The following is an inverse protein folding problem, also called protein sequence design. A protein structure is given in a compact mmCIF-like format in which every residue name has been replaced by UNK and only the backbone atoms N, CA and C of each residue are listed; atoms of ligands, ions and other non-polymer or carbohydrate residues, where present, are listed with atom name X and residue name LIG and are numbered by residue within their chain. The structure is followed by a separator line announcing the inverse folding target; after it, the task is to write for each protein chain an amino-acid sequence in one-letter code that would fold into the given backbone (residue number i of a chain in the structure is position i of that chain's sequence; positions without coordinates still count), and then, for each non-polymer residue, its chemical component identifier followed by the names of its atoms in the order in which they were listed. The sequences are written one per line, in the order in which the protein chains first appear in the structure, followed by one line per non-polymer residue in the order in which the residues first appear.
data_IF_010872880589
#
_entry.id   IF_010872880589
#
_cell.length_a   1.000
_cell.length_b   1.000
_cell.length_c   1.000
_cell.angle_alpha   90.00
_cell.angle_beta   90.00
_cell.angle_gamma   90.00
#
_symmetry.space_group_name_H-M   'P 1'
#
loop_
_entity.id
_entity.type
_entity.pdbx_description
1 polymer ?
#
# COMPACT_ATOMS: atom_id res chain seq x y z
N UNK A 1 -13.78 -18.39 2.38
CA UNK A 1 -14.01 -17.37 1.06
C UNK A 1 -12.88 -16.35 1.73
N UNK A 2 -12.30 -15.92 0.82
CA UNK A 2 -10.75 -15.26 0.77
C UNK A 2 -11.59 -14.25 -0.18
N UNK A 3 -10.17 -13.13 -0.07
CA UNK A 3 -9.85 -11.64 -1.22
C UNK A 3 -9.24 -12.91 -2.06
N UNK A 4 -9.49 -12.71 -3.64
CA UNK A 4 -9.30 -13.41 -4.58
C UNK A 4 -8.79 -12.42 -5.67
N UNK A 5 -9.58 -11.23 -5.73
CA UNK A 5 -8.64 -10.18 -6.18
C UNK A 5 -8.88 -8.93 -5.31
N UNK A 6 -7.78 -8.04 -4.68
CA UNK A 6 -7.90 -7.06 -4.27
C UNK A 6 -7.02 -6.01 -4.80
N UNK A 7 -7.77 -5.04 -4.73
CA UNK A 7 -7.34 -3.14 -4.77
C UNK A 7 -6.76 -2.25 -3.65
N UNK A 8 -5.74 -2.08 -3.55
CA UNK A 8 -5.40 -1.24 -2.52
C UNK A 8 -4.68 0.08 -3.27
N UNK A 9 -5.20 1.09 -2.24
CA UNK A 9 -5.51 2.48 -2.88
C UNK A 9 -4.18 3.17 -2.31
N UNK A 10 -2.72 3.74 -2.21
CA UNK A 10 -2.51 4.74 -1.50
C UNK A 10 -2.32 5.95 -1.87
N UNK A 11 -2.50 6.80 -0.61
CA UNK A 11 -2.13 8.22 -1.91
C UNK A 11 -0.48 8.94 -1.45
N UNK A 12 0.44 7.78 -1.21
CA UNK A 12 1.50 7.99 -1.47
C UNK A 12 2.24 7.11 -2.96
N UNK A 13 2.47 7.95 -3.94
CA UNK A 13 3.18 7.64 -5.29
C UNK A 13 4.24 6.83 -4.92
N UNK A 14 5.23 7.18 -4.15
CA UNK A 14 6.77 6.54 -3.66
C UNK A 14 6.40 5.25 -3.35
N UNK A 15 5.62 5.07 -2.72
CA UNK A 15 5.71 3.82 -2.23
C UNK A 15 4.99 2.98 -3.58
N UNK A 16 4.07 3.32 -3.80
CA UNK A 16 3.32 2.55 -5.22
C UNK A 16 4.61 2.07 -6.00
N UNK A 17 5.48 3.10 -6.39
CA UNK A 17 6.33 2.69 -7.55
C UNK A 17 7.42 2.05 -6.80
N UNK A 18 7.97 1.70 -5.54
CA UNK A 18 8.34 0.38 -4.59
C UNK A 18 7.87 -0.51 -5.21
N UNK A 19 7.00 -0.48 -4.65
CA UNK A 19 5.94 -2.11 -4.46
C UNK A 19 5.72 -2.60 -6.45
N UNK A 20 5.61 -1.56 -7.19
CA UNK A 20 5.65 -2.41 -8.15
C UNK A 20 7.18 -2.37 -8.92
N UNK A 21 8.11 -2.01 -8.19
CA UNK A 21 9.64 -2.30 -8.76
C UNK A 21 10.22 -1.16 -10.02
N UNK A 22 9.24 -0.03 -9.91
CA UNK A 22 9.62 0.99 -10.76
C UNK A 22 10.74 1.74 -10.02
N UNK A 23 10.58 1.94 -8.68
CA UNK A 23 12.28 2.87 -8.26
C UNK A 23 12.27 2.27 -6.96
N UNK A 24 13.71 2.70 -6.64
CA UNK A 24 14.98 1.69 -5.66
C UNK A 24 14.41 1.63 -4.62
N UNK A 25 14.22 0.73 -3.53
CA UNK A 25 13.64 0.55 -2.68
C UNK A 25 14.32 1.20 -1.39
N UNK A 26 14.04 2.02 -0.57
CA UNK A 26 14.61 2.74 0.31
C UNK A 26 15.07 1.46 1.32
N UNK A 27 15.93 1.54 1.61
CA UNK A 27 16.71 0.57 3.22
C UNK A 27 16.13 1.35 3.88
N UNK A 28 14.95 1.94 4.90
CA UNK A 28 14.22 2.22 5.78
C UNK A 28 12.97 2.18 6.03
N UNK A 29 12.82 1.38 4.17
CA UNK A 29 11.14 0.82 4.05
C UNK A 29 11.31 -0.25 3.55
N UNK A 30 13.16 -1.13 3.65
CA UNK A 30 12.80 -2.29 2.81
C UNK A 30 11.72 -3.54 3.59
N UNK A 31 11.99 -3.36 5.21
CA UNK A 31 11.36 -4.18 5.62
C UNK A 31 9.66 -4.27 5.50
N UNK A 32 9.36 -3.18 5.32
CA UNK A 32 7.77 -2.89 5.13
C UNK A 32 7.51 -3.48 3.37
N UNK A 33 8.25 -2.81 2.98
CA UNK A 33 8.04 -3.59 1.30
C UNK A 33 8.22 -5.16 0.73
N UNK A 34 9.01 -5.71 1.69
CA UNK A 34 8.97 -7.28 1.94
C UNK A 34 7.91 -7.59 2.57
N UNK A 35 7.61 -7.27 3.93
CA UNK A 35 6.33 -7.74 4.32
C UNK A 35 5.15 -7.85 3.72
N UNK A 36 4.54 -6.32 2.83
CA UNK A 36 3.84 -6.27 2.00
C UNK A 36 3.84 -7.45 0.58
N UNK A 37 4.89 -7.54 0.00
CA UNK A 37 5.04 -8.69 -1.06
C UNK A 37 5.06 -9.53 -0.47
N UNK A 38 5.48 -9.94 0.61
CA UNK A 38 4.98 -11.60 1.51
C UNK A 38 3.59 -11.68 1.82
N UNK A 39 2.49 -10.59 1.99
CA UNK A 39 1.14 -10.62 2.28
C UNK A 39 0.40 -10.92 0.81
N UNK A 40 0.78 -9.87 -0.25
CA UNK A 40 0.29 -9.82 -1.41
C UNK A 40 0.69 -11.37 -2.30
N UNK A 41 1.57 -11.78 -2.22
CA UNK A 41 2.04 -12.73 -2.69
C UNK A 41 0.50 -14.69 -2.22
N UNK A 42 -0.10 -13.90 -1.17
CA UNK A 42 -1.32 -14.86 -1.18
C UNK A 42 -2.08 -14.90 -1.56
N UNK A 43 -2.44 -13.19 -2.03
CA UNK A 43 -3.72 -13.11 -3.04
C UNK A 43 -3.60 -13.15 -4.11
N UNK A 44 -4.69 -14.18 -4.89
CA UNK A 44 -5.27 -13.93 -6.73
C UNK A 44 -4.71 -13.19 -7.12
N UNK A 45 -4.92 -11.81 -6.99
CA UNK A 45 -4.34 -11.16 -7.67
C UNK A 45 -4.18 -9.97 -7.08
N UNK A 46 -3.09 -8.99 -7.19
CA UNK A 46 -3.26 -6.99 -6.33
C UNK A 46 -3.04 -6.40 -7.25
N UNK A 47 -4.11 -5.33 -7.22
CA UNK A 47 -3.39 -4.07 -7.83
C UNK A 47 -3.47 -2.10 -7.04
N UNK A 48 -2.14 -1.97 -7.31
CA UNK A 48 -2.00 -0.59 -6.49
C UNK A 48 -2.40 0.60 -7.29
N UNK A 49 -3.80 0.97 -6.94
CA UNK A 49 -4.21 2.39 -7.52
C UNK A 49 -3.91 3.77 -6.85
N UNK A 50 -3.27 4.85 -7.18
CA UNK A 50 -3.21 6.17 -7.00
C UNK A 50 -4.42 6.37 -6.43
N UNK A 51 -4.46 7.03 -5.26
CA UNK A 51 -5.87 7.78 -4.96
C UNK A 51 -5.17 9.41 -4.12
N UNK A 52 -5.82 10.25 -4.47
CA UNK A 52 -5.60 11.08 -3.89
C UNK A 52 -6.05 11.81 -2.34
N UNK A 53 -5.59 11.96 -1.29
CA UNK A 53 -5.83 12.03 0.10
C UNK A 53 -7.01 12.50 0.29
N UNK A 54 -7.66 13.66 -0.58
CA UNK A 54 -9.05 13.86 0.04
C UNK A 54 -9.81 12.50 -0.51
N UNK A 55 -9.77 11.65 -1.23
CA UNK A 55 -10.30 10.70 -1.45
C UNK A 55 -10.02 9.63 -0.67
N UNK A 56 -9.45 9.44 0.19
CA UNK A 56 -9.56 8.73 1.64
C UNK A 56 -9.75 9.45 3.18
N UNK A 57 -10.82 9.66 3.21
CA UNK A 57 -10.96 10.66 4.19
C UNK A 57 -10.93 9.71 5.63
N UNK A 58 -11.60 8.66 5.08
CA UNK A 58 -11.50 7.38 6.45
C UNK A 58 -9.98 6.75 7.32
N UNK A 59 -9.51 6.51 5.74
CA UNK A 59 -8.16 6.07 6.17
C UNK A 59 -7.38 6.79 6.87
N UNK A 60 -7.62 7.96 6.45
CA UNK A 60 -6.81 9.39 7.02
C UNK A 60 -7.20 9.74 8.44
N UNK A 61 -8.26 9.63 8.86
CA UNK A 61 -9.29 9.60 10.08
C UNK A 61 -8.87 9.11 10.81
N UNK A 62 -8.24 7.72 10.36
CA UNK A 62 -7.88 6.47 11.14
C UNK A 62 -6.29 6.95 11.70
N UNK A 63 -5.45 7.17 10.46
CA UNK A 63 -4.03 7.46 10.66
C UNK A 63 -4.14 8.52 11.71
N UNK A 64 -5.00 9.57 11.97
CA UNK A 64 -5.05 10.99 12.51
C UNK A 64 -4.88 10.30 13.98
N UNK A 65 -5.92 9.71 13.99
CA UNK A 65 -6.72 9.45 15.56
C UNK A 65 -4.84 8.51 16.04
N UNK A 66 -4.40 7.90 15.49
CA UNK A 66 -3.03 7.20 16.17
C UNK A 66 -2.11 7.84 16.87
N UNK A 67 -1.94 9.08 15.85
CA UNK A 67 -0.90 10.03 15.39
C UNK A 67 -1.36 11.42 16.79
N UNK A 68 -2.51 11.31 17.28
CA UNK A 68 -2.92 12.27 18.10
C UNK A 68 -2.35 12.61 19.55
#
# INVERSE_FOLDING_TARGET
MGCDEVEIEPDSQVIISMLNGEYVVDATLECFIYDIDHLTSQLGGVRFVFVKRNGKVDAHAVASYVTA
#
